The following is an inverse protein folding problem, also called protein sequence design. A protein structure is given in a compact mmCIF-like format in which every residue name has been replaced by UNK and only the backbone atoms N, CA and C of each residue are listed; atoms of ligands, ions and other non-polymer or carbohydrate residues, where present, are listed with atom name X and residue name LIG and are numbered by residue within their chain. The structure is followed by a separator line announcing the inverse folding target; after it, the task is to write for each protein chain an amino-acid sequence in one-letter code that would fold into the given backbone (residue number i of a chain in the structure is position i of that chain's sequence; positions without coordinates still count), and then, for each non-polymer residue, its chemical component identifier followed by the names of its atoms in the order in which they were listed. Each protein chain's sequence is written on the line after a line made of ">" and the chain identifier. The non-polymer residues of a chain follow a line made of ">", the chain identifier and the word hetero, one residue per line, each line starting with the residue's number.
data_IF_247013931157
#
_entry.id   IF_247013931157
#
_cell.length_a   1.000
_cell.length_b   1.000
_cell.length_c   1.000
_cell.angle_alpha   90.00
_cell.angle_beta   90.00
_cell.angle_gamma   90.00
#
_symmetry.space_group_name_H-M   'P 1'
#
loop_
_entity.id
_entity.type
_entity.pdbx_description
1 polymer ?
#
# COMPACT_ATOMS: atom_id res chain seq x y z
N UNK A 1 10.27 14.81 -2.89
CA UNK A 1 11.16 16.23 -2.34
C UNK A 1 11.60 15.91 -1.04
N UNK A 2 12.99 16.34 -1.15
CA UNK A 2 13.80 16.37 0.02
C UNK A 2 14.17 17.22 0.39
N UNK A 3 14.62 17.55 1.55
CA UNK A 3 15.30 18.80 1.99
C UNK A 3 16.83 18.52 2.83
N UNK A 4 17.53 19.56 2.47
CA UNK A 4 19.21 19.79 2.73
C UNK A 4 19.34 20.79 3.14
N UNK A 5 20.23 20.74 4.49
CA UNK A 5 20.55 22.26 4.95
C UNK A 5 21.60 23.00 3.93
N UNK A 6 21.45 24.20 3.94
CA UNK A 6 22.11 24.76 2.97
C UNK A 6 23.83 25.20 3.17
N UNK A 7 23.83 24.88 4.50
CA UNK A 7 25.14 24.74 4.80
C UNK A 7 25.54 23.67 5.33
N UNK A 8 26.59 23.22 5.10
CA UNK A 8 27.63 21.53 5.74
C UNK A 8 27.64 21.37 7.36
N UNK A 9 26.01 21.80 7.81
CA UNK A 9 26.02 21.56 9.55
C UNK A 9 24.49 20.88 10.06
N UNK A 10 25.37 20.32 10.98
CA UNK A 10 24.04 19.40 11.73
C UNK A 10 22.97 20.31 12.45
N UNK A 11 21.77 20.53 11.48
CA UNK A 11 20.58 21.12 11.88
C UNK A 11 19.50 20.38 12.04
N UNK A 12 19.07 20.57 13.31
CA UNK A 12 17.72 19.69 13.32
C UNK A 12 16.20 20.53 13.28
N UNK A 13 16.46 21.76 12.68
CA UNK A 13 15.43 22.67 12.29
C UNK A 13 15.14 22.92 11.24
N UNK A 14 13.76 22.50 10.82
CA UNK A 14 13.21 22.38 9.49
C UNK A 14 13.24 23.70 8.61
N UNK A 15 12.83 24.76 9.44
CA UNK A 15 12.89 25.79 8.92
C UNK A 15 14.32 26.26 8.04
N UNK A 16 15.38 25.84 8.43
CA UNK A 16 16.62 26.29 8.02
C UNK A 16 16.98 25.36 6.90
N UNK A 17 16.05 24.22 6.44
CA UNK A 17 16.34 23.48 5.13
C UNK A 17 15.90 24.11 3.82
N UNK A 18 16.32 23.70 2.80
CA UNK A 18 16.04 24.19 1.63
C UNK A 18 15.44 22.99 1.12
N UNK A 19 13.97 23.20 0.57
CA UNK A 19 13.34 22.02 -0.22
C UNK A 19 14.51 21.70 -1.88
N UNK A 20 14.39 20.22 -2.22
CA UNK A 20 14.86 19.67 -3.01
C UNK A 20 14.17 19.07 -3.91
N UNK A 21 14.41 18.92 -4.95
CA UNK A 21 14.08 17.48 -5.80
C UNK A 21 13.98 16.42 -6.71
N UNK A 22 14.67 15.38 -6.70
CA UNK A 22 15.41 14.91 -7.35
C UNK A 22 14.24 13.91 -8.14
N UNK A 23 14.48 13.67 -9.44
CA UNK A 23 13.68 12.56 -10.20
C UNK A 23 14.67 11.45 -10.51
N UNK A 24 14.73 10.20 -10.26
CA UNK A 24 15.50 8.85 -10.35
C UNK A 24 14.47 7.75 -11.06
N UNK A 25 15.18 7.55 -12.32
CA UNK A 25 14.20 6.21 -13.28
C UNK A 25 15.38 5.34 -13.39
N UNK A 26 14.77 4.59 -12.74
CA UNK A 26 14.91 2.43 -12.66
C UNK A 26 14.27 1.54 -13.24
N UNK A 27 14.62 1.03 -14.43
CA UNK A 27 13.64 -0.45 -14.77
C UNK A 27 13.65 -1.07 -13.25
N UNK A 28 12.12 -1.39 -13.27
CA UNK A 28 11.33 -2.17 -12.24
C UNK A 28 10.71 -3.07 -12.59
N UNK A 29 11.10 -4.43 -12.10
CA UNK A 29 10.31 -5.50 -12.54
C UNK A 29 9.14 -6.01 -11.71
N UNK A 30 8.55 -6.81 -11.44
CA UNK A 30 7.97 -6.60 -10.41
C UNK A 30 8.17 -6.90 -8.81
N UNK A 31 7.81 -5.60 -8.34
CA UNK A 31 7.99 -5.36 -6.26
C UNK A 31 8.08 -6.68 -5.44
N UNK A 32 6.77 -6.89 -6.04
CA UNK A 32 6.94 -8.17 -4.92
C UNK A 32 7.11 -9.51 -4.50
N UNK A 33 7.88 -9.71 -6.17
CA UNK A 33 8.08 -11.49 -6.95
C UNK A 33 7.02 -12.30 -6.65
N UNK A 34 5.32 -12.05 -6.68
CA UNK A 34 4.66 -12.89 -6.69
C UNK A 34 3.55 -12.09 -7.26
N UNK A 35 2.50 -12.43 -7.66
CA UNK A 35 1.30 -12.58 -7.69
C UNK A 35 -0.19 -12.38 -6.97
N UNK A 36 0.67 -13.66 -5.89
CA UNK A 36 -0.21 -14.35 -4.94
C UNK A 36 0.13 -14.05 -3.50
N UNK A 37 0.15 -13.36 -2.33
CA UNK A 37 1.23 -13.24 -1.22
C UNK A 37 0.71 -14.23 -0.26
N UNK A 38 1.73 -14.57 0.34
CA UNK A 38 1.71 -15.12 1.54
C UNK A 38 2.28 -14.44 2.44
N UNK A 39 1.46 -13.78 3.71
CA UNK A 39 1.59 -12.68 4.69
C UNK A 39 1.67 -13.44 5.84
N UNK A 40 2.86 -12.69 6.63
CA UNK A 40 2.39 -12.88 8.44
C UNK A 40 2.07 -11.37 8.74
N UNK A 41 1.30 -11.97 10.34
CA UNK A 41 1.83 -10.79 11.52
C UNK A 41 2.86 -10.27 11.38
N UNK A 42 3.26 -9.24 11.31
CA UNK A 42 4.71 -8.57 12.25
C UNK A 42 4.74 -8.21 13.72
N UNK A 43 5.68 -8.70 14.37
CA UNK A 43 5.82 -8.30 15.74
C UNK A 43 6.21 -6.43 15.87
N UNK A 44 6.67 -6.15 14.82
CA UNK A 44 6.70 -4.61 15.07
C UNK A 44 5.45 -3.88 14.59
N UNK A 45 5.54 -2.93 15.70
CA UNK A 45 4.07 -2.02 15.59
C UNK A 45 3.96 -0.79 14.38
N UNK A 46 3.37 -0.17 13.89
CA UNK A 46 3.63 0.70 12.87
C UNK A 46 3.23 1.95 14.05
N UNK A 47 4.80 2.74 13.46
CA UNK A 47 4.72 4.04 14.00
C UNK A 47 3.76 4.88 14.33
N UNK A 48 3.58 5.29 15.67
CA UNK A 48 2.27 6.26 16.05
C UNK A 48 2.25 7.65 15.11
N UNK A 49 1.64 8.25 14.77
CA UNK A 49 1.31 9.50 14.45
C UNK A 49 2.10 10.85 14.86
N UNK A 50 1.64 10.97 16.56
CA UNK A 50 2.86 11.57 17.26
C UNK A 50 4.20 11.10 17.26
N UNK A 51 4.73 10.40 17.01
CA UNK A 51 6.27 9.84 16.82
C UNK A 51 6.63 10.81 15.65
N UNK A 52 5.91 9.84 14.17
CA UNK A 52 6.42 10.25 12.63
C UNK A 52 5.07 10.27 12.51
N UNK A 53 4.30 11.47 11.51
CA UNK A 53 3.17 11.49 11.06
C UNK A 53 3.29 10.37 9.75
N UNK A 54 2.30 9.34 10.32
CA UNK A 54 2.22 8.03 9.27
C UNK A 54 1.46 8.15 7.95
N UNK A 55 0.90 9.66 8.23
CA UNK A 55 0.11 10.22 6.60
C UNK A 55 1.15 10.70 5.94
N UNK A 56 2.53 11.12 6.05
CA UNK A 56 3.29 11.22 5.13
C UNK A 56 4.56 10.25 4.92
N UNK A 57 4.64 10.23 3.30
CA UNK A 57 5.67 9.44 2.54
C UNK A 57 6.95 9.46 3.11
N UNK A 58 7.48 9.95 4.17
CA UNK A 58 9.23 9.89 4.52
C UNK A 58 9.90 8.79 4.98
N UNK A 59 10.96 9.26 4.86
CA UNK A 59 12.06 8.44 4.47
C UNK A 59 12.63 7.45 5.58
N UNK A 60 12.28 8.22 6.77
CA UNK A 60 12.38 7.77 8.10
C UNK A 60 11.64 6.54 8.43
N UNK A 61 10.36 6.42 8.15
CA UNK A 61 8.97 5.68 8.41
C UNK A 61 9.42 4.68 8.25
N UNK A 62 10.52 4.52 7.09
CA UNK A 62 10.74 2.67 6.42
C UNK A 62 11.43 2.32 6.89
N UNK A 63 12.35 2.74 7.99
CA UNK A 63 13.03 2.01 8.71
C UNK A 63 11.98 0.54 9.48
N UNK A 64 10.68 1.36 10.29
CA UNK A 64 9.77 0.28 10.26
C UNK A 64 9.38 -0.37 9.71
N UNK A 65 8.79 -0.38 8.47
CA UNK A 65 9.09 -0.96 7.46
C UNK A 65 9.82 -2.18 6.91
N UNK A 66 11.03 -1.81 7.02
CA UNK A 66 12.09 -2.48 6.65
C UNK A 66 12.26 -3.66 7.41
N UNK A 67 11.94 -3.90 8.75
CA UNK A 67 12.17 -4.55 9.76
C UNK A 67 10.66 -5.19 9.93
N UNK A 68 9.67 -4.94 9.99
CA UNK A 68 8.68 -5.91 9.71
C UNK A 68 9.15 -6.56 8.37
N UNK A 69 9.29 -6.14 7.19
CA UNK A 69 9.36 -6.70 5.66
C UNK A 69 10.75 -8.24 6.09
N UNK A 70 11.58 -7.31 6.67
CA UNK A 70 12.98 -8.40 7.04
C UNK A 70 12.34 -9.96 7.92
N UNK A 71 11.21 -9.31 8.98
CA UNK A 71 11.18 -10.47 9.87
C UNK A 71 9.95 -11.22 9.01
N UNK A 72 9.19 -10.73 8.18
CA UNK A 72 8.67 -11.63 7.50
C UNK A 72 9.32 -12.66 6.33
N UNK A 73 10.10 -12.12 5.61
CA UNK A 73 10.96 -12.89 4.32
C UNK A 73 11.97 -13.74 5.38
N UNK A 74 12.30 -13.67 6.54
CA UNK A 74 12.95 -14.60 7.00
C UNK A 74 12.21 -15.66 7.78
N UNK A 75 10.91 -15.34 7.75
CA UNK A 75 10.38 -16.66 8.02
C UNK A 75 9.50 -17.03 7.08
N UNK A 76 9.53 -16.94 6.03
CA UNK A 76 9.13 -17.77 4.81
C UNK A 76 8.11 -17.25 4.25
N UNK A 77 7.70 -15.98 4.20
CA UNK A 77 6.44 -15.48 4.07
C UNK A 77 6.67 -13.82 3.26
N UNK A 78 6.06 -13.70 2.00
CA UNK A 78 6.68 -12.18 1.34
C UNK A 78 6.03 -11.09 1.30
N UNK A 79 5.08 -11.01 2.56
CA UNK A 79 4.87 -9.69 2.86
C UNK A 79 4.65 -9.93 4.42
N UNK A 80 4.64 -8.62 5.10
CA UNK A 80 4.23 -8.43 6.61
C UNK A 80 2.78 -7.34 6.49
N UNK A 81 1.96 -7.64 7.80
CA UNK A 81 0.93 -7.27 8.08
C UNK A 81 1.50 -6.63 9.14
N UNK A 82 1.32 -5.35 9.00
CA UNK A 82 1.73 -4.58 10.44
C UNK A 82 0.17 -3.99 11.04
N UNK A 83 0.25 -3.90 12.56
CA UNK A 83 -0.66 -3.52 13.03
C UNK A 83 -0.19 -2.21 14.00
N UNK A 84 -1.31 -1.51 14.53
CA UNK A 84 -0.75 -0.15 15.19
C UNK A 84 -0.76 -0.34 16.65
N UNK A 85 -0.55 0.14 17.86
CA UNK A 85 -0.21 0.03 18.95
C UNK A 85 -1.31 -0.88 19.75
N UNK A 86 -2.30 -0.59 19.57
CA UNK A 86 -3.45 -0.93 19.92
C UNK A 86 -3.59 -2.19 19.70
N UNK A 87 -3.35 -2.71 18.73
CA UNK A 87 -2.84 -4.41 18.04
C UNK A 87 -4.29 -4.58 16.95
N UNK A 88 -4.91 -3.46 16.32
CA UNK A 88 -5.56 -3.31 15.11
C UNK A 88 -4.55 -3.18 13.84
N UNK A 89 -5.11 -3.64 12.55
CA UNK A 89 -4.61 -3.78 11.08
C UNK A 89 -4.16 -2.18 10.94
N UNK A 90 -3.33 -2.05 10.60
CA UNK A 90 -2.57 -0.79 9.79
C UNK A 90 -2.74 -1.20 8.46
N UNK A 91 -1.50 -1.46 7.56
CA UNK A 91 -0.89 -1.56 6.36
C UNK A 91 -0.47 -2.49 6.25
N UNK A 92 0.38 -3.21 5.43
CA UNK A 92 1.38 -4.16 4.70
C UNK A 92 3.09 -3.08 5.08
N UNK A 93 3.80 -3.58 4.79
CA UNK A 93 5.20 -3.14 5.22
C UNK A 93 5.77 -2.12 4.25
N UNK A 94 4.70 -1.73 2.94
CA UNK A 94 4.54 -0.48 2.10
C UNK A 94 3.64 -0.61 0.91
N UNK A 95 2.26 -1.22 1.78
CA UNK A 95 1.33 -1.31 0.93
C UNK A 95 -0.04 -1.00 1.66
N UNK A 96 -1.31 -0.41 1.57
CA UNK A 96 -2.66 -0.43 2.51
C UNK A 96 -3.15 -1.81 1.93
N UNK A 97 -3.68 -2.09 3.23
CA UNK A 97 -4.42 -3.65 3.44
C UNK A 97 -6.28 -3.23 3.15
N UNK A 98 -6.61 -3.94 2.30
CA UNK A 98 -8.11 -4.21 2.07
C UNK A 98 -8.77 -5.60 2.44
N UNK A 99 -9.82 -5.90 3.17
CA UNK A 99 -10.56 -6.78 3.40
C UNK A 99 -12.00 -6.91 2.25
N UNK A 100 -11.94 -8.50 1.79
CA UNK A 100 -13.60 -8.88 1.41
C UNK A 100 -14.07 -9.13 2.59
N UNK A 101 -15.50 -9.13 3.19
CA UNK A 101 -16.48 -9.47 3.51
C UNK A 101 -17.51 -9.63 3.91
N UNK A 102 -18.47 -10.13 3.81
CA UNK A 102 -20.00 -10.11 3.11
C UNK A 102 -20.06 -9.68 2.14
N UNK A 103 -19.53 -8.87 1.22
CA UNK A 103 -19.80 -8.72 0.13
C UNK A 103 -19.17 -7.24 -0.09
N UNK A 104 -19.13 -6.53 1.18
CA UNK A 104 -18.41 -5.41 1.79
C UNK A 104 -16.47 -5.40 0.99
N UNK A 105 -15.79 -4.02 1.16
CA UNK A 105 -14.87 -3.79 0.84
C UNK A 105 -14.65 -2.88 1.83
N UNK A 106 -13.41 -3.97 2.93
CA UNK A 106 -13.71 -3.31 4.45
C UNK A 106 -12.07 -2.49 4.45
N UNK A 107 -11.22 -1.02 4.53
CA UNK A 107 -10.23 -0.86 5.31
C UNK A 107 -9.94 -0.02 6.04
N UNK A 108 -8.66 -0.48 6.65
CA UNK A 108 -8.44 0.32 8.14
C UNK A 108 -8.90 2.01 7.90
N UNK A 109 -8.60 3.02 8.48
CA UNK A 109 -9.30 4.33 8.61
C UNK A 109 -7.90 4.84 8.77
N UNK A 110 -7.52 6.25 7.94
CA UNK A 110 -6.59 6.90 8.43
C UNK A 110 -5.92 7.19 9.68
N UNK A 111 -6.76 7.03 10.88
CA UNK A 111 -6.87 7.34 12.04
C UNK A 111 -6.24 6.33 12.69
N UNK A 112 -6.01 5.08 12.29
CA UNK A 112 -5.02 3.72 12.25
C UNK A 112 -3.77 3.85 11.83
N UNK A 113 -3.51 5.16 11.72
CA UNK A 113 -1.73 5.14 11.03
C UNK A 113 -1.33 4.90 10.14
N UNK A 114 -2.48 4.88 8.81
CA UNK A 114 -2.27 4.16 7.42
C UNK A 114 -1.99 5.72 6.94
N UNK A 115 -1.04 5.05 5.59
CA UNK A 115 -1.21 6.05 4.68
C UNK A 115 -1.51 6.09 3.55
N UNK A 116 -2.24 7.36 3.12
CA UNK A 116 -3.57 7.66 2.67
C UNK A 116 -2.55 7.41 1.13
N UNK A 117 -2.62 6.54 0.84
CA UNK A 117 -2.10 6.15 -0.64
C UNK A 117 -3.48 6.39 -1.84
N UNK A 118 -2.49 6.70 -2.70
CA UNK A 118 -3.16 6.90 -4.07
C UNK A 118 -3.82 5.45 -4.55
N UNK A 119 -3.30 5.00 -4.87
CA UNK A 119 -3.75 3.70 -5.09
C UNK A 119 -4.78 3.09 -4.30
N UNK A 120 -5.13 3.07 -2.78
CA UNK A 120 -5.77 2.63 -1.94
C UNK A 120 -7.06 3.42 -1.99
N UNK A 121 -7.09 4.97 -2.53
CA UNK A 121 -8.48 5.93 -2.80
C UNK A 121 -8.59 5.60 -4.01
N UNK A 122 -7.96 4.96 -5.09
CA UNK A 122 -8.19 4.85 -6.56
C UNK A 122 -9.15 3.63 -6.45
N UNK A 123 -9.06 2.17 -5.46
CA UNK A 123 -9.03 1.35 -5.32
C UNK A 123 -11.14 1.47 -4.73
N UNK A 124 -10.85 2.68 -3.87
CA UNK A 124 -12.06 2.49 -3.18
C UNK A 124 -12.91 3.32 -3.96
N UNK A 125 -12.65 4.42 -5.10
CA UNK A 125 -13.53 4.96 -6.09
C UNK A 125 -14.00 3.66 -6.92
N UNK A 126 -13.09 2.79 -7.42
CA UNK A 126 -13.34 2.05 -8.40
C UNK A 126 -14.59 1.10 -7.94
N UNK A 127 -14.41 0.65 -6.60
CA UNK A 127 -15.26 -0.41 -5.86
C UNK A 127 -16.64 0.48 -5.77
N UNK A 128 -16.68 1.57 -5.36
CA UNK A 128 -18.16 2.58 -5.12
C UNK A 128 -18.47 2.41 -6.69
N UNK A 129 -18.35 3.35 -7.59
CA UNK A 129 -18.63 3.62 -8.92
C UNK A 129 -18.72 2.60 -9.75
N UNK A 130 -17.83 1.36 -9.84
CA UNK A 130 -18.07 0.58 -10.82
C UNK A 130 -18.57 -0.84 -10.68
N UNK A 131 -18.22 -1.09 -9.44
CA UNK A 131 -18.69 -2.44 -8.57
C UNK A 131 -19.77 -2.35 -7.63
N UNK A 132 -20.35 -1.15 -7.63
CA UNK A 132 -21.42 -0.94 -6.78
C UNK A 132 -21.19 -1.53 -5.56
N UNK A 133 -19.90 -1.75 -4.70
CA UNK A 133 -19.84 -2.54 -3.66
C UNK A 133 -19.96 -0.96 -2.49
N UNK A 134 -20.36 -1.92 -0.92
CA UNK A 134 -20.24 -0.74 -0.03
C UNK A 134 -19.00 -0.91 0.61
N UNK A 135 -18.33 0.25 0.70
CA UNK A 135 -16.88 0.31 0.62
C UNK A 135 -17.22 0.83 2.27
N UNK A 136 -16.55 -0.09 3.35
CA UNK A 136 -16.45 0.81 4.68
C UNK A 136 -15.32 0.77 5.65
N UNK A 137 -14.88 2.17 5.75
CA UNK A 137 -13.01 2.93 6.53
C UNK A 137 -13.68 2.49 8.31
N UNK A 138 -12.97 1.72 8.44
CA UNK A 138 -13.02 1.56 9.98
C UNK A 138 -12.04 0.04 10.78
N UNK A 139 -11.79 0.36 11.99
CA UNK A 139 -10.59 -0.45 12.40
C UNK A 139 -11.09 -1.71 12.35
N UNK A 140 -10.04 -2.97 11.87
CA UNK A 140 -10.17 -4.13 11.83
C UNK A 140 -9.02 -4.72 12.78
N UNK A 141 -9.67 -5.67 13.45
CA UNK A 141 -8.89 -6.40 14.44
C UNK A 141 -7.95 -7.89 13.68
N UNK A 142 -7.55 -8.03 13.98
CA UNK A 142 -6.52 -9.29 13.66
C UNK A 142 -7.38 -10.45 13.01
N UNK A 143 -7.76 -10.92 14.01
CA UNK A 143 -8.53 -11.82 13.45
C UNK A 143 -9.36 -11.69 12.74
N UNK A 144 -9.85 -11.07 11.83
CA UNK A 144 -10.84 -10.61 11.09
C UNK A 144 -10.40 -10.79 9.83
N UNK A 145 -9.19 -10.81 9.33
CA UNK A 145 -8.27 -11.34 8.53
C UNK A 145 -8.27 -12.63 8.43
N UNK A 146 -8.49 -13.53 9.72
CA UNK A 146 -8.29 -14.89 8.88
C UNK A 146 -10.25 -15.34 8.87
N UNK A 147 -10.79 -14.60 8.93
CA UNK A 147 -12.73 -15.06 9.10
C UNK A 147 -12.52 -14.28 7.71
N UNK A 148 -11.83 -13.52 6.44
CA UNK A 148 -12.05 -13.19 5.52
C UNK A 148 -12.49 -13.53 4.09
N UNK A 149 -13.39 -13.20 3.32
CA UNK A 149 -13.33 -14.36 2.09
C UNK A 149 -12.28 -13.56 1.21
N UNK A 150 -12.04 -12.28 1.03
CA UNK A 150 -10.65 -12.08 0.53
C UNK A 150 -10.01 -10.88 1.29
N UNK A 151 -8.23 -11.17 1.12
CA UNK A 151 -7.58 -10.16 1.25
C UNK A 151 -6.85 -10.03 0.28
N UNK A 152 -6.20 -8.16 0.39
CA UNK A 152 -5.30 -7.92 -0.50
C UNK A 152 -4.70 -6.58 0.12
N UNK A 153 -3.45 -5.95 -0.93
CA UNK A 153 -2.57 -5.29 -0.51
C UNK A 153 -2.69 -4.09 -1.93
N UNK A 154 -2.43 -3.24 -1.57
CA UNK A 154 -2.63 -1.91 -2.62
C UNK A 154 -1.20 -0.97 -2.87
N UNK A 155 -0.70 -0.69 -3.59
CA UNK A 155 0.46 0.04 -3.80
C UNK A 155 0.76 0.64 -5.17
N UNK A 156 1.68 1.61 -4.95
CA UNK A 156 2.08 2.49 -6.52
C UNK A 156 3.06 1.35 -7.19
N UNK A 157 4.15 0.15 -6.59
CA UNK A 157 4.69 -0.65 -7.11
C UNK A 157 4.32 -2.02 -6.97
N UNK A 158 3.24 -2.44 -6.03
CA UNK A 158 2.54 -3.82 -5.58
C UNK A 158 1.55 -3.63 -6.07
N UNK A 159 0.87 -2.35 -6.90
CA UNK A 159 -0.69 -2.39 -7.38
C UNK A 159 -1.57 -2.48 -6.74
N UNK A 160 -2.17 -3.63 -7.76
CA UNK A 160 -3.43 -4.62 -6.08
C UNK A 160 -2.52 -6.26 -6.39
N UNK A 161 -2.25 -6.64 -5.30
CA UNK A 161 -1.98 -8.14 -4.88
C UNK A 161 -2.95 -8.46 -4.08
N UNK A 162 -3.51 -9.85 -4.52
CA UNK A 162 -4.16 -10.79 -3.64
C UNK A 162 -3.30 -11.30 -2.49
N UNK A 163 -4.16 -11.73 -1.22
CA UNK A 163 -3.20 -12.44 -0.09
C UNK A 163 -4.03 -13.36 0.22
N UNK A 164 -3.21 -15.14 -0.05
CA UNK A 164 -4.13 -16.56 -0.44
C UNK A 164 -3.50 -16.79 1.28
N UNK A 165 -2.82 -16.29 2.21
CA UNK A 165 -1.90 -16.99 3.54
C UNK A 165 -1.88 -15.91 4.46
N UNK A 166 -2.17 -15.98 5.08
CA UNK A 166 -2.12 -15.22 6.55
C UNK A 166 -1.60 -15.68 7.49
N UNK A 167 -0.42 -15.57 8.42
CA UNK A 167 0.02 -16.28 9.34
C UNK A 167 0.22 -18.13 9.27
N UNK A 168 -0.05 -18.48 8.39
CA UNK A 168 0.41 -20.03 7.80
C UNK A 168 -2.04 -20.47 7.99
N UNK A 169 -2.37 -19.55 7.85
CA UNK A 169 -3.84 -19.86 7.67
C UNK A 169 -4.23 -19.32 6.19
N UNK A 170 -4.86 -20.16 5.09
CA UNK A 170 -5.37 -19.73 4.12
C UNK A 170 -6.51 -18.80 3.75
N UNK A 171 -6.58 -17.66 3.60
CA UNK A 171 -7.87 -16.77 3.14
C UNK A 171 -8.76 -17.05 2.50
N UNK A 172 -9.79 -17.30 2.36
CA UNK A 172 -10.99 -17.64 1.81
C UNK A 172 -10.66 -19.64 1.32
N UNK A 173 -10.65 -19.53 0.02
CA UNK A 173 -10.45 -20.75 -0.30
C UNK A 173 -8.55 -21.45 -0.79
N UNK A 174 -8.08 -20.04 -0.45
CA UNK A 174 -6.57 -20.24 -0.56
C UNK A 174 -5.79 -19.87 -2.06
N UNK A 175 -7.33 -18.82 -2.59
CA UNK A 175 -6.58 -18.25 -4.24
C UNK A 175 -7.03 -16.71 -4.09
N UNK A 176 -6.89 -16.28 -5.21
CA UNK A 176 -7.12 -14.99 -5.36
C UNK A 176 -8.54 -15.21 -5.64
N UNK A 177 -9.56 -14.08 -5.00
CA UNK A 177 -10.88 -13.96 -4.51
C UNK A 177 -11.49 -13.36 -6.10
N UNK A 178 -12.55 -13.47 -6.52
CA UNK A 178 -13.56 -13.04 -7.66
C UNK A 178 -13.21 -11.10 -7.25
N UNK A 179 -13.73 -10.65 -6.22
CA UNK A 179 -13.48 -8.96 -5.99
C UNK A 179 -11.69 -8.36 -6.89
N UNK A 180 -11.10 -9.20 -5.37
CA UNK A 180 -9.68 -8.83 -5.74
C UNK A 180 -9.43 -8.99 -7.25
N UNK A 181 -9.80 -9.67 -7.35
CA UNK A 181 -9.17 -10.60 -9.31
C UNK A 181 -9.85 -9.36 -10.10
N UNK A 182 -10.60 -8.47 -10.05
CA UNK A 182 -11.73 -7.79 -10.83
C UNK A 182 -10.92 -7.16 -11.02
N UNK A 183 -10.87 -5.90 -9.60
CA UNK A 183 -10.34 -4.58 -9.43
C UNK A 183 -9.27 -4.57 -9.39
N UNK A 184 -8.29 -5.88 -9.80
CA UNK A 184 -6.78 -6.00 -10.26
C UNK A 184 -6.66 -5.84 -11.91
N UNK A 185 -7.81 -6.37 -12.35
CA UNK A 185 -7.87 -6.48 -13.79
C UNK A 185 -8.08 -4.99 -14.28
N UNK A 186 -9.21 -4.14 -13.66
CA UNK A 186 -9.52 -2.83 -13.68
C UNK A 186 -8.67 -2.20 -13.70
N UNK A 187 -7.99 -2.09 -12.42
CA UNK A 187 -7.18 -0.92 -12.19
C UNK A 187 -6.17 -1.08 -13.00
N UNK A 188 -5.52 -2.59 -13.65
CA UNK A 188 -4.56 -2.72 -14.29
C UNK A 188 -4.78 -1.70 -16.13
N UNK A 189 -5.85 -2.40 -15.96
CA UNK A 189 -6.48 -1.27 -17.72
C UNK A 189 -6.69 0.15 -17.56
N UNK A 190 -6.66 0.63 -16.19
CA UNK A 190 -6.66 2.19 -16.14
C UNK A 190 -5.26 2.56 -16.47
N UNK A 191 -4.35 1.94 -15.64
CA UNK A 191 -2.86 2.47 -15.35
C UNK A 191 -1.57 2.18 -16.82
N UNK A 192 -2.29 1.65 -17.78
CA UNK A 192 -1.72 1.06 -19.14
C UNK A 192 -3.01 2.39 -19.65
N UNK A 193 -3.82 3.02 -19.87
CA UNK A 193 -4.60 4.03 -20.70
C UNK A 193 -5.54 3.08 -21.38
N UNK A 194 -5.90 2.12 -21.31
CA UNK A 194 -6.65 0.95 -21.89
C UNK A 194 -8.23 1.20 -21.52
N UNK A 195 -8.57 1.66 -20.33
CA UNK A 195 -9.99 2.00 -20.11
C UNK A 195 -10.50 3.55 -20.31
N UNK A 196 -10.96 3.73 -21.58
CA UNK A 196 -11.80 5.40 -22.01
C UNK A 196 -12.17 6.22 -21.02
N UNK A 197 -12.85 5.44 -19.60
CA UNK A 197 -13.92 6.27 -18.91
C UNK A 197 -12.85 6.91 -18.07
N UNK A 198 -11.78 6.18 -17.73
CA UNK A 198 -10.48 7.09 -16.88
C UNK A 198 -9.14 7.57 -17.06
N UNK A 199 -9.01 8.26 -18.91
CA UNK A 199 -8.17 8.43 -19.82
C UNK A 199 -7.72 9.67 -18.77
N UNK A 200 -8.61 10.38 -18.42
CA UNK A 200 -8.59 11.98 -17.68
C UNK A 200 -7.40 11.54 -16.31
N UNK A 201 -7.08 9.94 -15.77
CA UNK A 201 -6.14 9.72 -14.66
C UNK A 201 -4.73 9.55 -15.15
N UNK A 202 -4.73 9.87 -16.61
CA UNK A 202 -3.28 9.43 -17.01
C UNK A 202 -2.85 10.35 -17.72
N UNK A 203 -1.48 10.74 -17.88
CA UNK A 203 -1.08 11.56 -18.32
C UNK A 203 0.05 10.81 -19.39
N UNK A 204 0.03 10.98 -20.96
CA UNK A 204 1.18 10.54 -21.50
C UNK A 204 2.47 11.07 -21.63
N UNK A 205 3.41 10.68 -21.10
CA UNK A 205 4.87 10.90 -21.42
C UNK A 205 5.06 11.51 -22.50
N UNK A 206 5.50 12.57 -23.32
CA UNK A 206 6.18 12.64 -24.45
C UNK A 206 7.79 12.58 -24.45
N UNK A 207 8.38 11.89 -25.11
CA UNK A 207 9.51 12.55 -24.87
C UNK A 207 10.39 13.86 -25.61
N UNK A 208 10.89 14.66 -24.68
CA UNK A 208 11.23 15.72 -25.47
C UNK A 208 12.62 15.23 -26.92
N UNK A 209 12.45 14.96 -27.78
CA UNK A 209 13.48 14.79 -28.58
C UNK A 209 14.10 16.15 -28.08
N UNK A 210 15.34 15.65 -27.67
CA UNK A 210 16.29 17.15 -27.40
C UNK A 210 17.12 16.95 -28.51
N UNK A 211 17.14 17.89 -29.67
CA UNK A 211 17.96 18.51 -30.65
C UNK A 211 18.78 18.67 -30.45
N UNK A 212 20.36 17.70 -30.09
CA UNK A 212 21.43 18.11 -30.37
C UNK A 212 22.11 19.35 -31.05
#
# INVERSE_FOLDING_TARGET
>A
LAYKSAEMVANLKLQDLVSDFTLITVPFGNYLGSDLLRCCTSTWRRVDDPMIPARLKICGIYVNSILAKTEATMAGFDEAIILNHDGHVCEGSGENVFVISNGRLITPPLEDNVLPGITRNTIVDLAKRDLGLEVVERTIDRSELYLADEVFLTGTAAHLTPVIELDNRAIGDGKAGPISSQLQKMYFDIVVGRNPKYLHWCTTAQPRLVTA
#
